data_IF_548284715096
#
_entry.id   IF_548284715096
#
_cell.length_a   1.000
_cell.length_b   1.000
_cell.length_c   1.000
_cell.angle_alpha   90.00
_cell.angle_beta   90.00
_cell.angle_gamma   90.00
#
_symmetry.space_group_name_H-M   'P 1'
#
loop_
_entity.id
_entity.type
_entity.pdbx_description
1 polymer ?
#
# COMPACT_ATOMS: atom_id res chain seq x y z
N UNK A 1 -17.49 -29.68 -13.59
CA UNK A 1 -16.21 -30.36 -12.85
C UNK A 1 -16.41 -29.91 -11.63
N UNK A 2 -17.17 -30.64 -10.44
CA UNK A 2 -17.02 -29.77 -9.01
C UNK A 2 -15.45 -29.39 -8.60
N UNK A 3 -15.38 -28.25 -7.94
CA UNK A 3 -13.93 -28.00 -7.82
C UNK A 3 -13.77 -28.78 -6.26
N UNK A 4 -12.18 -28.97 -6.29
CA UNK A 4 -11.84 -29.48 -5.06
C UNK A 4 -11.62 -28.79 -3.94
N UNK A 5 -12.17 -29.31 -3.10
CA UNK A 5 -13.01 -28.69 -1.46
C UNK A 5 -12.19 -29.02 -0.29
N UNK A 6 -11.69 -27.41 -0.19
CA UNK A 6 -10.63 -27.20 1.03
C UNK A 6 -11.42 -27.84 2.14
N UNK A 7 -10.55 -28.72 3.28
CA UNK A 7 -10.83 -29.20 4.56
C UNK A 7 -10.33 -28.12 6.15
N UNK A 8 -9.76 -27.10 5.23
CA UNK A 8 -9.87 -25.46 6.02
C UNK A 8 -11.04 -25.02 6.92
N UNK A 9 -11.28 -24.81 7.58
CA UNK A 9 -12.27 -24.42 8.22
C UNK A 9 -12.41 -22.84 8.56
N UNK A 10 -13.64 -21.86 8.47
CA UNK A 10 -13.33 -20.26 8.30
C UNK A 10 -12.52 -19.87 9.72
N UNK A 11 -12.39 -20.96 10.80
CA UNK A 11 -11.62 -20.73 12.27
C UNK A 11 -10.08 -20.88 11.58
N UNK A 12 -10.26 -22.53 11.33
CA UNK A 12 -8.28 -22.26 10.99
C UNK A 12 -7.92 -21.10 9.90
N UNK A 13 -8.77 -21.07 9.31
CA UNK A 13 -7.88 -19.61 8.12
C UNK A 13 -8.10 -18.72 8.68
N UNK A 14 -8.94 -17.89 9.52
CA UNK A 14 -8.86 -16.57 10.86
C UNK A 14 -7.34 -17.62 11.28
N UNK A 15 -6.99 -18.16 12.11
CA UNK A 15 -5.82 -18.43 12.98
C UNK A 15 -4.84 -18.35 11.76
N UNK A 16 -4.42 -19.14 10.46
CA UNK A 16 -3.29 -18.75 9.25
C UNK A 16 -3.30 -17.62 9.30
N UNK A 17 -4.47 -16.87 9.37
CA UNK A 17 -4.44 -15.23 8.63
C UNK A 17 -3.77 -14.58 10.22
N UNK A 18 -3.84 -14.62 10.96
CA UNK A 18 -3.06 -14.46 12.17
C UNK A 18 -1.21 -14.60 12.13
N UNK A 19 -1.35 -16.01 11.99
CA UNK A 19 -0.18 -16.63 11.43
C UNK A 19 0.61 -15.59 10.87
N UNK A 20 0.16 -15.40 9.35
CA UNK A 20 1.07 -14.79 8.34
C UNK A 20 0.55 -13.32 7.82
N UNK A 21 -0.15 -13.04 8.61
CA UNK A 21 -0.46 -11.71 8.20
C UNK A 21 -1.93 -10.95 7.44
N UNK A 22 -2.79 -11.67 7.36
CA UNK A 22 -4.35 -11.76 7.20
C UNK A 22 -4.02 -11.81 5.21
N UNK A 23 -3.06 -12.87 5.09
CA UNK A 23 -3.09 -13.60 3.78
C UNK A 23 -4.44 -14.44 3.16
N UNK A 24 -4.43 -14.34 2.10
CA UNK A 24 -5.38 -15.28 0.93
C UNK A 24 -4.48 -16.66 0.64
N UNK A 25 -5.20 -17.46 1.01
CA UNK A 25 -4.77 -18.98 0.63
C UNK A 25 -5.49 -19.92 -0.87
N UNK A 26 -5.03 -20.36 -1.91
CA UNK A 26 -5.00 -20.94 -2.66
C UNK A 26 -5.25 -22.48 -2.36
N UNK A 27 -5.92 -23.46 -2.47
CA UNK A 27 -5.52 -24.97 -2.94
C UNK A 27 -4.54 -25.17 -3.92
N UNK A 28 -3.29 -25.42 -3.58
CA UNK A 28 -2.33 -25.96 -4.69
C UNK A 28 -2.84 -28.08 -4.57
N UNK A 29 -3.00 -28.37 -3.73
CA UNK A 29 -2.95 -29.93 -3.73
C UNK A 29 -3.75 -30.36 -2.51
N UNK A 30 -4.08 -31.52 -1.99
CA UNK A 30 -5.04 -32.05 -1.93
C UNK A 30 -4.62 -33.58 -1.39
N UNK A 31 -4.22 -34.39 -0.88
CA UNK A 31 -3.75 -35.62 -0.80
C UNK A 31 -4.71 -37.12 -0.71
N UNK A 32 -5.47 -36.78 -0.06
CA UNK A 32 -7.20 -37.16 -0.43
C UNK A 32 -7.61 -37.58 -1.80
N UNK A 33 -7.37 -36.49 -3.04
CA UNK A 33 -7.77 -35.92 -4.33
C UNK A 33 -7.32 -36.57 -5.04
N UNK A 34 -5.93 -36.35 -4.51
CA UNK A 34 -4.45 -36.06 -5.97
C UNK A 34 -3.81 -37.17 -5.50
N UNK A 35 -3.77 -38.04 -4.48
CA UNK A 35 -2.74 -39.39 -4.00
C UNK A 35 -1.14 -38.68 -3.30
N UNK A 36 -1.43 -39.82 -2.23
CA UNK A 36 -0.44 -39.16 -1.15
C UNK A 36 1.06 -39.36 -1.86
N UNK A 37 1.66 -39.23 -3.34
CA UNK A 37 2.66 -39.84 -3.35
C UNK A 37 3.16 -37.95 -3.61
N UNK A 38 4.61 -38.06 -3.50
CA UNK A 38 5.36 -36.82 -3.21
C UNK A 38 5.28 -36.26 -4.54
N UNK A 39 5.60 -36.87 -5.70
CA UNK A 39 5.74 -36.86 -6.80
C UNK A 39 4.58 -35.91 -7.53
N UNK A 40 3.57 -35.73 -7.17
CA UNK A 40 2.19 -35.14 -7.41
C UNK A 40 2.13 -33.72 -6.49
N UNK A 41 2.95 -33.95 -5.56
CA UNK A 41 2.96 -32.44 -4.46
C UNK A 41 4.03 -31.58 -5.34
N UNK A 42 4.84 -31.98 -6.09
CA UNK A 42 6.25 -31.42 -6.71
C UNK A 42 5.45 -31.21 -7.85
N UNK A 43 4.77 -32.00 -8.54
CA UNK A 43 4.20 -31.45 -9.78
C UNK A 43 3.24 -29.85 -9.64
N UNK A 44 2.15 -30.13 -8.48
CA UNK A 44 1.39 -28.76 -8.43
C UNK A 44 2.29 -27.78 -7.37
N UNK A 45 3.03 -27.96 -6.54
CA UNK A 45 3.63 -27.39 -5.52
C UNK A 45 4.91 -26.47 -6.13
N UNK A 46 5.50 -26.82 -6.77
CA UNK A 46 6.96 -26.27 -7.15
C UNK A 46 6.59 -25.22 -7.91
N UNK A 47 7.51 -23.93 -7.83
CA UNK A 47 7.61 -22.74 -8.04
C UNK A 47 5.87 -21.97 -8.20
N UNK A 48 5.48 -22.43 -7.25
CA UNK A 48 4.01 -21.23 -6.82
C UNK A 48 4.67 -20.79 -5.99
N UNK A 49 6.15 -20.20 -5.62
CA UNK A 49 6.04 -19.47 -4.14
C UNK A 49 5.84 -19.25 -3.12
N UNK A 50 5.79 -18.62 -1.76
CA UNK A 50 5.67 -18.76 -0.64
C UNK A 50 4.19 -20.37 -0.37
N UNK A 51 4.07 -21.02 0.05
CA UNK A 51 3.27 -21.96 0.41
C UNK A 51 3.41 -22.33 1.96
N UNK A 52 2.02 -23.10 2.21
CA UNK A 52 1.47 -23.45 3.79
C UNK A 52 1.35 -25.09 3.40
N UNK A 53 1.71 -26.16 3.94
CA UNK A 53 1.16 -27.24 4.25
C UNK A 53 0.65 -27.63 5.87
N UNK A 54 -0.50 -28.09 5.48
CA UNK A 54 -1.32 -28.25 6.59
C UNK A 54 -1.92 -29.74 6.76
N UNK A 55 -1.71 -30.43 7.92
CA UNK A 55 -2.10 -31.84 8.17
C UNK A 55 -2.85 -32.06 9.27
N UNK A 56 -3.67 -33.07 9.13
CA UNK A 56 -4.72 -33.48 10.23
C UNK A 56 -4.56 -35.12 10.46
N UNK A 57 -4.67 -35.23 11.81
CA UNK A 57 -4.73 -36.39 12.17
C UNK A 57 -5.95 -36.51 13.18
N UNK A 58 -5.82 -38.00 12.95
CA UNK A 58 -6.97 -38.64 14.09
C UNK A 58 -6.98 -38.45 15.16
N UNK A 59 -6.15 -37.99 16.01
CA UNK A 59 -6.42 -37.42 17.34
C UNK A 59 -6.48 -36.20 17.64
N UNK A 60 -7.03 -34.95 16.32
CA UNK A 60 -7.69 -33.95 16.34
C UNK A 60 -6.67 -32.95 16.39
N UNK A 61 -5.69 -33.16 15.62
CA UNK A 61 -4.26 -32.11 15.37
C UNK A 61 -4.43 -31.55 14.13
N UNK A 62 -4.24 -29.84 13.80
CA UNK A 62 -4.24 -29.52 12.80
C UNK A 62 -2.77 -28.90 12.84
N UNK A 63 -2.06 -29.19 12.25
CA UNK A 63 -0.39 -28.94 12.11
C UNK A 63 0.02 -28.73 10.82
N UNK A 64 1.64 -28.26 10.75
CA UNK A 64 1.69 -28.45 9.87
C UNK A 64 3.72 -27.13 9.60
N UNK A 65 3.81 -26.58 8.51
CA UNK A 65 4.88 -25.90 8.45
C UNK A 65 4.59 -24.66 6.93
N UNK A 66 5.32 -23.57 7.29
CA UNK A 66 4.92 -22.59 6.02
C UNK A 66 6.52 -22.50 5.45
N UNK A 67 6.72 -22.40 4.32
CA UNK A 67 7.95 -21.54 4.05
C UNK A 67 7.61 -20.15 2.94
N UNK A 68 8.46 -19.35 3.30
CA UNK A 68 8.43 -18.16 2.21
C UNK A 68 8.91 -18.50 0.84
N UNK A 69 9.80 -19.55 0.78
CA UNK A 69 10.73 -19.70 -0.17
C UNK A 69 9.88 -20.79 -1.66
N UNK A 70 9.85 -20.77 -2.86
CA UNK A 70 9.66 -21.64 -3.73
C UNK A 70 9.88 -22.94 -3.68
N UNK A 71 9.42 -24.28 -3.33
CA UNK A 71 10.05 -25.22 -3.82
C UNK A 71 10.20 -25.28 -5.69
N UNK A 72 11.25 -26.10 -5.36
CA UNK A 72 12.11 -26.23 -7.06
C UNK A 72 12.48 -28.21 -6.73
N UNK A 73 12.46 -28.72 -6.79
CA UNK A 73 12.99 -30.24 -6.39
C UNK A 73 14.16 -30.16 -6.56
N UNK A 74 14.98 -29.47 -5.80
CA UNK A 74 16.61 -29.21 -6.03
C UNK A 74 17.30 -30.26 -5.52
N UNK A 75 16.75 -31.13 -4.37
CA UNK A 75 17.33 -31.70 -4.16
C UNK A 75 18.23 -31.23 -3.28
N UNK A 76 18.30 -30.20 -2.19
CA UNK A 76 19.13 -29.27 -1.69
C UNK A 76 18.27 -28.81 -0.25
N UNK A 77 19.03 -27.96 0.20
CA UNK A 77 18.10 -27.46 1.73
C UNK A 77 17.54 -25.98 0.76
N UNK A 78 16.46 -25.44 1.12
CA UNK A 78 16.15 -24.30 1.44
C UNK A 78 16.25 -23.46 2.26
N UNK A 79 17.20 -22.05 2.28
CA UNK A 79 17.28 -20.98 3.22
C UNK A 79 15.92 -20.22 3.41
N UNK A 80 15.55 -20.37 4.48
CA UNK A 80 14.44 -19.95 4.86
C UNK A 80 14.02 -18.79 6.61
N UNK A 81 14.53 -17.98 6.48
CA UNK A 81 14.72 -16.93 8.44
C UNK A 81 12.92 -16.84 8.15
N UNK A 82 11.84 -17.05 7.49
CA UNK A 82 10.61 -16.92 7.32
C UNK A 82 9.96 -18.16 7.83
N UNK A 83 10.27 -19.50 7.44
CA UNK A 83 9.81 -20.68 8.26
C UNK A 83 9.54 -20.59 9.32
N UNK A 84 8.18 -21.72 9.24
CA UNK A 84 8.05 -22.20 11.00
C UNK A 84 7.06 -23.05 10.84
N UNK A 85 7.18 -23.95 11.76
CA UNK A 85 6.05 -25.06 11.97
C UNK A 85 4.75 -24.53 12.73
N UNK A 86 3.52 -24.96 12.82
CA UNK A 86 2.48 -24.42 13.34
C UNK A 86 1.69 -25.75 13.76
N UNK A 87 0.80 -25.61 14.95
CA UNK A 87 -0.42 -25.53 15.36
C UNK A 87 -1.91 -24.99 15.44
N UNK A 88 -2.79 -25.24 14.53
CA UNK A 88 -4.48 -24.69 15.22
C UNK A 88 -4.75 -25.01 16.39
N UNK A 89 -5.68 -24.12 16.85
CA UNK A 89 -6.60 -24.89 17.85
C UNK A 89 -7.77 -25.72 16.96
N UNK A 90 -7.76 -26.93 17.68
CA UNK A 90 -8.60 -28.16 17.35
C UNK A 90 -9.77 -28.15 17.55
N UNK A 91 -11.00 -28.43 17.03
CA UNK A 91 -12.59 -28.49 17.25
C UNK A 91 -12.74 -28.78 18.61
N UNK A 92 -12.15 -28.95 19.52
CA UNK A 92 -12.87 -28.84 21.45
C UNK A 92 -11.82 -27.64 21.89
N UNK A 93 -11.43 -27.02 21.19
CA UNK A 93 -10.69 -25.95 21.82
C UNK A 93 -9.70 -26.25 22.61
N UNK A 94 -9.40 -27.25 23.02
CA UNK A 94 -8.70 -27.59 24.37
C UNK A 94 -6.78 -27.07 24.03
N UNK A 95 -6.35 -27.50 22.89
CA UNK A 95 -5.15 -26.97 22.59
C UNK A 95 -5.26 -25.61 22.54
N UNK A 96 -4.08 -24.93 22.61
CA UNK A 96 -3.32 -23.19 22.37
C UNK A 96 -2.74 -23.44 20.73
N UNK A 97 -3.27 -22.57 19.96
CA UNK A 97 -2.15 -22.50 18.85
C UNK A 97 -0.61 -22.04 19.12
N UNK A 98 0.07 -22.88 17.89
CA UNK A 98 1.80 -22.97 18.37
C UNK A 98 2.13 -22.28 17.04
N UNK A 99 2.94 -21.85 16.99
CA UNK A 99 3.90 -21.26 16.39
C UNK A 99 5.36 -21.08 16.75
N UNK A 100 6.02 -22.70 16.25
CA UNK A 100 7.65 -22.60 16.17
C UNK A 100 8.45 -21.95 15.37
N UNK A 101 9.22 -20.62 14.92
CA UNK A 101 10.01 -20.45 14.42
C UNK A 101 11.49 -21.30 13.96
N UNK A 102 11.39 -20.66 12.77
CA UNK A 102 13.09 -21.52 12.93
C UNK A 102 14.28 -21.17 13.18
N UNK A 103 15.15 -21.70 13.69
CA UNK A 103 15.84 -20.77 14.52
C UNK A 103 16.99 -20.34 13.61
N UNK A 104 17.22 -21.23 12.64
CA UNK A 104 18.81 -20.14 11.29
C UNK A 104 17.96 -20.59 9.88
N UNK A 105 17.89 -20.07 9.10
CA UNK A 105 17.67 -19.63 8.03
C UNK A 105 18.24 -20.77 7.31
N UNK A 106 19.25 -21.28 7.51
CA UNK A 106 20.16 -22.38 6.86
C UNK A 106 19.67 -23.90 7.25
N UNK A 107 19.32 -24.32 6.10
CA UNK A 107 18.51 -25.95 6.43
C UNK A 107 16.94 -25.92 6.71
N UNK A 108 16.44 -24.81 6.34
CA UNK A 108 15.17 -24.08 7.11
C UNK A 108 14.14 -25.82 6.45
N UNK A 109 14.13 -25.85 5.23
CA UNK A 109 13.30 -26.53 4.61
C UNK A 109 14.43 -27.48 3.93
N UNK A 110 14.07 -28.69 3.07
CA UNK A 110 14.31 -29.52 2.51
C UNK A 110 13.90 -29.75 1.27
N UNK A 111 14.17 -29.61 0.10
CA UNK A 111 13.95 -29.58 -0.86
C UNK A 111 13.83 -30.74 -1.96
N UNK A 112 13.56 -31.96 -2.21
CA UNK A 112 13.84 -33.33 -2.55
C UNK A 112 12.97 -33.61 -3.66
N UNK A 113 12.91 -34.25 -5.03
CA UNK A 113 11.76 -34.43 -5.45
C UNK A 113 11.11 -36.04 -4.46
N UNK A 114 11.39 -36.66 -4.00
CA UNK A 114 10.98 -37.92 -3.25
C UNK A 114 10.63 -37.60 -1.96
N UNK A 115 10.56 -35.90 -1.44
CA UNK A 115 10.08 -35.84 -0.01
C UNK A 115 8.93 -34.95 -0.22
N UNK A 116 7.74 -35.37 0.29
CA UNK A 116 6.70 -34.44 0.77
C UNK A 116 7.34 -32.97 1.08
N UNK A 117 6.26 -31.67 1.70
CA UNK A 117 6.55 -31.31 2.71
C UNK A 117 7.67 -31.14 3.51
N UNK A 118 8.92 -30.88 3.49
CA UNK A 118 9.98 -31.00 4.37
C UNK A 118 10.64 -30.10 5.41
N UNK A 119 10.49 -30.17 6.58
CA UNK A 119 11.09 -29.08 7.42
C UNK A 119 11.98 -29.22 8.55
N UNK A 120 13.83 -28.59 8.22
CA UNK A 120 14.62 -29.04 8.55
C UNK A 120 15.37 -30.07 8.39
N UNK A 121 14.81 -31.00 7.27
CA UNK A 121 15.56 -31.87 6.92
C UNK A 121 14.76 -33.16 7.47
N UNK A 122 13.50 -32.98 8.56
CA UNK A 122 12.86 -33.97 9.03
C UNK A 122 12.38 -33.86 10.29
N UNK A 123 12.36 -32.57 10.63
CA UNK A 123 11.73 -31.76 12.07
C UNK A 123 10.25 -32.21 11.36
N UNK A 124 9.51 -31.79 10.38
CA UNK A 124 8.44 -32.12 10.06
C UNK A 124 8.14 -33.05 8.80
N UNK A 125 8.09 -33.68 8.57
CA UNK A 125 7.58 -34.71 7.28
C UNK A 125 6.36 -34.85 6.88
N UNK A 126 5.66 -34.21 5.77
CA UNK A 126 4.50 -34.79 5.41
C UNK A 126 4.41 -35.62 4.48
N UNK A 127 3.90 -36.67 3.99
CA UNK A 127 3.35 -37.75 3.05
C UNK A 127 4.73 -38.54 2.88
N UNK A 128 5.35 -39.01 4.07
CA UNK A 128 6.26 -39.99 4.12
C UNK A 128 5.97 -41.06 3.76
N UNK A 129 7.54 -41.79 2.90
CA UNK A 129 7.23 -43.34 2.00
C UNK A 129 5.93 -43.59 0.57
N UNK A 130 5.70 -41.65 0.80
CA UNK A 130 4.27 -41.84 -0.35
C UNK A 130 2.70 -42.17 0.44
N UNK A 131 2.90 -42.02 1.09
CA UNK A 131 1.62 -42.63 2.39
C UNK A 131 1.22 -41.56 3.43
N UNK A 132 -0.33 -41.95 3.91
CA UNK A 132 -0.69 -40.62 4.81
C UNK A 132 -0.04 -40.73 5.95
N UNK A 133 1.30 -40.47 6.20
CA UNK A 133 2.09 -40.82 7.32
C UNK A 133 2.78 -39.46 7.51
N UNK A 134 3.26 -39.12 8.56
CA UNK A 134 4.25 -38.19 8.79
C UNK A 134 5.56 -38.41 9.39
N UNK A 135 6.61 -38.08 9.64
CA UNK A 135 7.88 -38.59 10.16
C UNK A 135 8.53 -36.75 11.07
N UNK A 136 8.91 -37.36 12.45
CA UNK A 136 9.74 -36.27 12.84
C UNK A 136 10.98 -36.80 14.26
N UNK A 137 11.66 -36.03 13.46
CA UNK A 137 13.10 -36.24 13.99
C UNK A 137 13.46 -35.10 14.44
N UNK A 138 14.36 -34.96 15.46
CA UNK A 138 14.76 -33.81 16.67
C UNK A 138 16.22 -33.32 15.62
N UNK A 139 16.01 -32.12 15.62
CA UNK A 139 16.84 -31.72 14.71
C UNK A 139 17.34 -30.03 15.26
N UNK A 140 18.58 -28.84 15.05
CA UNK A 140 18.35 -28.12 15.53
C UNK A 140 17.86 -26.55 15.05
N UNK A 141 17.22 -26.54 13.88
CA UNK A 141 16.70 -25.95 13.16
C UNK A 141 15.50 -25.87 14.34
N UNK A 142 14.68 -26.82 14.16
CA UNK A 142 12.92 -26.93 14.76
C UNK A 142 12.75 -27.42 16.52
N UNK A 143 12.94 -26.60 17.56
CA UNK A 143 12.90 -27.33 18.55
C UNK A 143 11.29 -26.89 19.53
N UNK A 144 10.76 -27.86 19.33
CA UNK A 144 9.10 -28.14 19.89
C UNK A 144 9.60 -29.88 20.17
N UNK A 145 8.46 -29.82 21.76
CA UNK A 145 7.98 -30.97 22.28
C UNK A 145 6.95 -31.55 20.95
N UNK A 146 7.37 -32.85 20.54
CA UNK A 146 6.51 -33.79 19.74
C UNK A 146 4.95 -34.00 19.89
N UNK A 147 4.72 -34.30 20.95
CA UNK A 147 3.65 -34.11 21.68
C UNK A 147 2.67 -33.00 21.59
N UNK A 148 3.45 -32.04 21.86
CA UNK A 148 2.89 -30.51 21.44
C UNK A 148 2.60 -30.00 19.91
N UNK A 149 3.07 -30.45 19.08
CA UNK A 149 3.07 -30.31 17.86
C UNK A 149 1.83 -31.01 17.16
N UNK A 150 2.01 -32.31 17.14
CA UNK A 150 0.59 -33.50 16.58
C UNK A 150 0.46 -34.70 17.61
N UNK A 151 0.49 -34.36 18.99
CA UNK A 151 -0.14 -35.54 20.19
C UNK A 151 0.47 -36.68 19.75
N UNK A 152 2.05 -36.79 19.30
CA UNK A 152 2.38 -38.07 18.61
C UNK A 152 1.49 -39.19 18.14
N UNK A 153 0.82 -38.98 17.21
CA UNK A 153 -0.36 -38.98 16.11
C UNK A 153 0.63 -38.72 14.64
N UNK A 154 1.04 -39.74 14.27
CA UNK A 154 1.85 -39.25 12.56
C UNK A 154 1.08 -40.03 11.53
N UNK A 155 -0.36 -40.47 12.22
CA UNK A 155 -1.26 -40.96 11.05
C UNK A 155 -1.80 -39.75 10.81
N UNK A 156 -1.96 -39.68 8.81
CA UNK A 156 -2.31 -38.50 8.54
C UNK A 156 -3.87 -39.01 8.18
N UNK A 157 -4.98 -38.31 8.48
CA UNK A 157 -5.97 -38.07 7.71
C UNK A 157 -6.38 -37.76 6.93
N UNK A 158 -5.66 -36.12 6.51
CA UNK A 158 -5.36 -35.32 5.11
C UNK A 158 -4.20 -34.72 5.39
N UNK A 159 -3.47 -34.11 3.81
CA UNK A 159 -2.76 -33.10 3.72
C UNK A 159 -2.81 -32.30 2.89
N UNK A 160 -2.76 -31.16 3.06
CA UNK A 160 -3.71 -30.02 2.16
C UNK A 160 -2.51 -29.32 2.19
N UNK A 161 -1.75 -28.26 0.80
CA UNK A 161 -1.03 -27.19 0.30
C UNK A 161 -1.67 -26.24 -0.17
N UNK A 162 -1.26 -24.91 0.51
CA UNK A 162 -1.49 -23.77 -0.12
C UNK A 162 -0.66 -22.75 -0.54
N UNK A 163 -0.89 -22.22 -1.80
CA UNK A 163 -0.44 -21.15 -1.98
C UNK A 163 -0.46 -20.01 -0.87
N UNK A 164 0.22 -19.42 -0.30
CA UNK A 164 0.35 -17.90 0.16
C UNK A 164 -0.08 -16.64 -0.46
N UNK A 165 -1.38 -15.90 -0.80
CA UNK A 165 -1.06 -14.76 -1.69
C UNK A 165 -1.51 -13.59 -0.95
N UNK A 166 -0.99 -12.49 -2.06
CA UNK A 166 -1.46 -11.02 -0.93
C UNK A 166 -2.45 -10.77 -0.01
N UNK A 167 -2.60 -9.65 0.33
CA UNK A 167 -3.13 -9.49 2.08
C UNK A 167 -4.84 -9.52 1.51
N UNK A 168 -5.70 -10.34 1.77
CA UNK A 168 -7.43 -10.17 1.13
C UNK A 168 -8.12 -8.74 1.53
N UNK A 169 -7.71 -8.73 2.89
CA UNK A 169 -7.72 -7.40 3.39
C UNK A 169 -7.60 -5.66 2.79
N UNK A 170 -6.44 -6.03 2.38
CA UNK A 170 -5.84 -4.71 1.32
C UNK A 170 -6.94 -4.61 -0.23
N UNK A 171 -7.05 -6.32 -1.20
CA UNK A 171 -8.33 -5.89 -1.96
C UNK A 171 -9.65 -5.50 -1.62
N UNK A 172 -10.00 -5.71 -0.60
CA UNK A 172 -11.28 -4.91 -0.27
C UNK A 172 -11.59 -3.76 0.40
N UNK A 173 -10.58 -3.13 0.85
CA UNK A 173 -10.22 -1.95 1.34
C UNK A 173 -9.79 -1.28 -0.38
N UNK A 174 -9.30 -1.66 -0.90
CA UNK A 174 -9.24 -0.90 -2.11
C UNK A 174 -10.18 -0.69 -3.03
N UNK A 175 -10.67 -1.91 -3.40
CA UNK A 175 -12.51 -1.56 -3.45
C UNK A 175 -12.94 -1.01 -3.42
N UNK A 176 -13.24 -0.39 -2.10
CA UNK A 176 -14.01 -0.08 -1.08
C UNK A 176 -13.95 1.55 -1.29
N UNK A 177 -12.28 1.86 -1.23
CA UNK A 177 -12.13 3.18 -1.51
C UNK A 177 -12.01 3.72 -2.96
N UNK A 178 -11.88 2.87 -3.98
CA UNK A 178 -12.30 3.40 -5.27
C UNK A 178 -13.80 3.47 -5.57
N UNK A 179 -14.52 2.89 -5.20
CA UNK A 179 -16.27 2.53 -5.14
C UNK A 179 -16.40 4.32 -4.40
N UNK A 180 -15.88 4.88 -3.12
CA UNK A 180 -16.45 6.04 -2.64
C UNK A 180 -15.74 6.88 -3.17
N UNK A 181 -14.65 7.52 -3.91
CA UNK A 181 -14.32 8.34 -4.69
C UNK A 181 -14.61 8.44 -6.00
N UNK A 182 -15.60 7.03 -6.64
CA UNK A 182 -15.76 6.99 -7.90
C UNK A 182 -17.78 7.67 -7.77
N UNK A 183 -17.97 7.54 -6.55
CA UNK A 183 -19.61 7.73 -6.23
C UNK A 183 -19.45 9.05 -5.52
N UNK A 184 -18.40 9.84 -5.00
CA UNK A 184 -18.48 11.03 -4.32
C UNK A 184 -18.92 12.22 -5.56
N UNK A 185 -20.00 12.92 -5.21
CA UNK A 185 -20.82 14.20 -5.62
C UNK A 185 -20.54 15.16 -5.03
N UNK A 186 -19.37 16.42 -5.41
CA UNK A 186 -19.38 17.69 -4.57
C UNK A 186 -20.67 18.34 -4.37
N UNK A 187 -20.56 19.03 -3.27
CA UNK A 187 -21.79 19.32 -2.74
C UNK A 187 -22.72 20.03 -3.17
N UNK A 188 -21.46 21.44 -4.23
CA UNK A 188 -22.36 22.00 -5.33
C UNK A 188 -22.69 21.88 -6.36
N UNK A 189 -23.53 21.84 -6.94
CA UNK A 189 -24.05 21.71 -7.92
C UNK A 189 -23.27 22.46 -9.38
N UNK A 190 -22.67 23.88 -9.02
CA UNK A 190 -22.45 24.44 -10.32
C UNK A 190 -20.75 23.77 -10.54
N UNK A 191 -20.59 23.07 -9.35
CA UNK A 191 -18.91 22.52 -9.24
C UNK A 191 -18.89 21.33 -9.69
N UNK A 192 -18.72 20.66 -10.75
CA UNK A 192 -19.03 19.35 -11.39
C UNK A 192 -17.56 18.53 -10.69
N UNK A 193 -16.53 18.66 -10.71
CA UNK A 193 -15.45 18.30 -10.24
C UNK A 193 -14.99 18.90 -9.58
N UNK A 194 -14.17 18.69 -7.85
CA UNK A 194 -13.10 19.08 -6.98
C UNK A 194 -11.89 19.44 -7.89
N UNK A 195 -11.58 20.40 -7.31
CA UNK A 195 -9.77 20.73 -7.81
C UNK A 195 -8.63 20.89 -6.78
N UNK A 196 -7.90 20.01 -6.84
CA UNK A 196 -7.03 19.97 -5.93
C UNK A 196 -5.74 20.46 -6.59
N UNK A 197 -5.31 21.49 -5.73
CA UNK A 197 -3.82 22.67 -6.39
C UNK A 197 -3.08 21.23 -5.54
N UNK A 198 -1.42 20.83 -6.37
CA UNK A 198 -0.64 19.90 -5.56
C UNK A 198 0.48 20.68 -5.62
N UNK A 199 0.90 21.37 -4.53
CA UNK A 199 2.21 22.21 -4.38
C UNK A 199 3.36 21.57 -3.18
N UNK A 200 4.60 21.82 -3.37
CA UNK A 200 5.63 21.58 -2.99
C UNK A 200 7.09 21.57 -3.62
N UNK A 201 8.09 21.29 -2.76
CA UNK A 201 9.65 21.14 -3.35
C UNK A 201 9.33 20.62 -4.69
N UNK A 202 10.85 21.34 -4.99
CA UNK A 202 11.30 20.65 -7.00
C UNK A 202 11.40 18.68 -6.00
N UNK A 203 11.25 17.85 -6.77
CA UNK A 203 11.71 16.45 -6.54
C UNK A 203 11.04 15.64 -5.63
N UNK A 204 9.93 16.45 -4.98
CA UNK A 204 8.97 16.06 -4.21
C UNK A 204 8.09 15.36 -4.54
N UNK A 205 7.92 15.01 -6.10
CA UNK A 205 6.98 14.13 -6.48
C UNK A 205 5.39 14.53 -6.38
N UNK A 206 5.42 15.18 -7.20
CA UNK A 206 3.48 16.22 -7.24
C UNK A 206 3.72 15.63 -8.44
N UNK A 207 4.12 16.18 -9.97
CA UNK A 207 3.71 15.12 -10.93
C UNK A 207 3.62 13.44 -10.63
N UNK A 208 4.30 13.13 -10.43
CA UNK A 208 4.11 11.74 -10.14
C UNK A 208 3.14 11.16 -9.15
N UNK A 209 2.70 11.84 -8.19
CA UNK A 209 1.62 11.69 -6.99
C UNK A 209 0.20 11.78 -8.36
N UNK A 210 0.01 12.52 -9.46
CA UNK A 210 -1.34 12.29 -10.41
C UNK A 210 -0.65 11.37 -11.42
N UNK A 211 0.31 10.99 -12.06
CA UNK A 211 0.62 9.61 -12.43
C UNK A 211 0.40 8.53 -11.94
N UNK A 212 0.18 8.96 -11.14
CA UNK A 212 0.07 7.41 -9.85
C UNK A 212 -1.24 6.77 -9.62
N UNK A 213 -1.93 8.24 -9.19
CA UNK A 213 -3.37 8.33 -8.54
C UNK A 213 -4.39 8.08 -10.25
N UNK A 214 -3.75 8.72 -11.24
CA UNK A 214 -4.31 8.20 -12.22
C UNK A 214 -4.03 6.69 -13.15
N UNK A 215 -3.19 6.31 -12.78
CA UNK A 215 -2.59 5.14 -13.18
C UNK A 215 -3.62 3.90 -12.55
N UNK A 216 -3.78 3.96 -10.87
CA UNK A 216 -5.15 3.31 -10.16
C UNK A 216 -6.00 3.14 -10.82
N UNK A 217 -6.81 4.60 -11.48
CA UNK A 217 -7.68 4.69 -12.02
C UNK A 217 -8.33 3.82 -13.58
N UNK A 218 -6.67 4.20 -14.38
CA UNK A 218 -6.88 3.70 -15.53
C UNK A 218 -6.67 1.94 -15.81
N UNK A 219 -6.25 1.46 -14.74
CA UNK A 219 -5.56 0.15 -14.35
C UNK A 219 -4.56 -0.53 -14.74
N UNK A 220 -3.40 0.82 -15.29
CA UNK A 220 -2.36 0.25 -15.24
C UNK A 220 -0.94 1.64 -15.42
N UNK A 221 0.16 1.52 -14.97
CA UNK A 221 1.20 2.15 -14.96
C UNK A 221 1.06 3.71 -16.14
N UNK A 222 1.33 4.90 -16.04
CA UNK A 222 0.81 5.71 -16.90
C UNK A 222 2.19 6.86 -16.63
N UNK A 223 2.20 7.47 -16.83
CA UNK A 223 2.72 8.82 -17.19
C UNK A 223 2.65 10.08 -18.09
N UNK A 224 1.83 10.88 -17.59
CA UNK A 224 1.05 11.71 -18.64
C UNK A 224 1.38 12.97 -17.72
N UNK A 225 2.26 13.45 -16.63
CA UNK A 225 2.73 14.54 -16.70
C UNK A 225 4.53 14.42 -16.46
N UNK A 226 4.67 14.95 -17.23
CA UNK A 226 6.40 14.75 -16.96
C UNK A 226 7.07 15.47 -15.50
N UNK A 227 7.40 13.99 -15.22
CA UNK A 227 7.89 13.47 -13.95
C UNK A 227 9.79 13.42 -14.41
N UNK A 228 10.38 13.88 -13.06
CA UNK A 228 11.77 13.52 -12.89
C UNK A 228 12.79 14.57 -12.21
N UNK A 229 13.68 14.10 -11.80
CA UNK A 229 14.51 14.58 -10.93
C UNK A 229 15.68 15.47 -11.75
N UNK A 230 15.75 16.71 -12.20
CA UNK A 230 16.71 17.67 -12.12
C UNK A 230 17.09 18.52 -11.27
N UNK A 231 17.99 19.44 -11.22
CA UNK A 231 18.46 20.67 -10.59
C UNK A 231 17.96 21.83 -10.73
N UNK A 232 16.57 21.98 -11.52
CA UNK A 232 15.62 22.82 -12.13
C UNK A 232 14.25 21.96 -12.05
N UNK A 233 13.30 22.81 -11.71
CA UNK A 233 12.01 22.21 -11.79
C UNK A 233 11.25 21.61 -13.01
N UNK A 234 11.16 20.42 -13.51
CA UNK A 234 10.85 19.78 -14.82
C UNK A 234 9.27 20.47 -15.38
N UNK A 235 8.61 20.39 -13.90
CA UNK A 235 7.13 20.87 -14.29
C UNK A 235 7.42 22.63 -14.38
N UNK A 236 7.27 23.50 -15.41
CA UNK A 236 7.56 24.65 -15.71
C UNK A 236 6.20 25.74 -16.30
N UNK A 237 4.65 24.81 -16.32
CA UNK A 237 3.65 25.25 -16.26
C UNK A 237 2.60 24.97 -15.13
N UNK A 238 1.47 25.56 -15.18
CA UNK A 238 0.30 25.28 -14.09
C UNK A 238 -0.41 24.23 -15.20
N UNK A 239 -0.58 22.81 -14.75
CA UNK A 239 -1.48 21.93 -15.32
C UNK A 239 -2.94 21.40 -14.84
N UNK A 240 -3.39 21.51 -15.85
CA UNK A 240 -4.62 20.61 -14.77
C UNK A 240 -4.75 19.45 -15.42
N UNK A 241 -5.39 18.13 -14.69
CA UNK A 241 -5.52 16.97 -15.14
C UNK A 241 -6.94 16.19 -14.45
N UNK A 242 -7.75 16.35 -15.47
CA UNK A 242 -8.76 15.58 -14.94
C UNK A 242 -8.58 14.15 -14.91
N UNK A 243 -9.09 13.71 -14.00
CA UNK A 243 -9.11 12.05 -13.62
C UNK A 243 -9.87 11.43 -14.28
N UNK A 244 -10.13 10.24 -14.98
CA UNK A 244 -10.29 9.37 -15.70
C UNK A 244 -11.14 7.97 -15.10
N UNK A 245 -12.03 7.25 -15.05
CA UNK A 245 -12.20 6.18 -14.72
C UNK A 245 -12.04 5.18 -16.00
N UNK A 246 -10.70 4.58 -16.14
CA UNK A 246 -10.31 3.97 -17.06
C UNK A 246 -9.97 5.02 -18.83
N UNK A 247 -9.69 4.39 -19.40
CA UNK A 247 -9.34 5.01 -20.78
C UNK A 247 -9.87 6.03 -21.51
N UNK A 248 -11.14 5.62 -21.61
CA UNK A 248 -11.96 6.62 -22.78
C UNK A 248 -13.46 6.72 -21.13
N UNK A 249 -13.50 6.20 -20.04
CA UNK A 249 -14.72 6.22 -18.73
C UNK A 249 -15.02 7.84 -18.76
N UNK A 250 -15.98 7.51 -17.84
CA UNK A 250 -16.09 8.53 -17.15
C UNK A 250 -15.26 9.43 -16.50
N UNK A 251 -15.12 10.96 -16.76
CA UNK A 251 -14.24 11.86 -15.56
C UNK A 251 -14.76 11.53 -14.04
N UNK A 252 -13.83 11.59 -13.02
CA UNK A 252 -14.18 11.50 -12.05
C UNK A 252 -14.15 12.73 -11.32
N UNK A 253 -14.67 13.23 -10.33
CA UNK A 253 -15.07 14.52 -9.57
C UNK A 253 -13.45 15.05 -9.19
N UNK A 254 -12.81 14.71 -9.63
CA UNK A 254 -11.35 15.36 -9.20
C UNK A 254 -10.98 15.80 -10.33
N UNK A 255 -10.01 17.13 -9.95
CA UNK A 255 -9.12 17.57 -10.99
C UNK A 255 -7.78 17.26 -10.27
N UNK A 256 -6.76 16.78 -10.84
CA UNK A 256 -5.30 17.82 -9.88
C UNK A 256 -4.60 18.69 -10.74
N UNK A 257 -4.35 19.75 -10.19
CA UNK A 257 -3.53 20.93 -10.53
C UNK A 257 -1.66 20.98 -10.32
N UNK A 258 -1.53 20.81 -10.90
CA UNK A 258 0.11 20.24 -10.92
C UNK A 258 0.55 22.16 -11.10
N UNK A 259 1.94 22.24 -10.33
CA UNK A 259 2.59 23.38 -10.36
C UNK A 259 3.90 23.21 -10.62
N UNK A 260 4.70 24.31 -11.01
CA UNK A 260 5.81 24.14 -10.71
C UNK A 260 6.79 23.39 -9.16
N UNK A 261 7.57 23.57 -9.15
CA UNK A 261 8.40 23.27 -7.64
C UNK A 261 8.75 24.37 -6.87
N UNK A 262 8.62 24.27 -5.74
CA UNK A 262 9.48 25.67 -4.79
C UNK A 262 10.61 25.65 -4.87
N UNK A 263 11.20 26.56 -4.41
CA UNK A 263 12.51 26.97 -4.28
C UNK A 263 13.08 27.93 -3.20
N UNK A 264 14.42 27.51 -2.83
CA UNK A 264 14.48 28.80 -1.60
C UNK A 264 15.34 29.97 -2.30
N UNK A 265 15.10 30.49 -3.62
CA UNK A 265 15.69 31.72 -3.61
C UNK A 265 14.91 32.38 -4.53
N UNK A 266 14.49 33.52 -3.96
CA UNK A 266 13.54 34.56 -4.72
C UNK A 266 13.74 34.80 -5.93
N UNK A 267 12.21 34.51 -7.04
CA UNK A 267 12.52 34.82 -8.43
C UNK A 267 13.20 33.52 -8.97
N UNK A 268 13.13 32.42 -8.46
CA UNK A 268 13.19 31.20 -8.59
C UNK A 268 12.12 30.10 -8.21
N UNK A 269 11.61 29.21 -8.94
CA UNK A 269 10.31 28.37 -8.31
C UNK A 269 8.85 29.30 -8.68
N UNK A 270 8.01 28.70 -7.94
CA UNK A 270 6.66 28.64 -7.50
C UNK A 270 6.61 30.34 -6.52
N UNK A 271 5.74 31.34 -7.25
CA UNK A 271 5.60 32.80 -5.91
C UNK A 271 4.08 32.38 -5.06
N UNK A 272 4.50 33.06 -4.31
CA UNK A 272 3.73 33.16 -2.96
C UNK A 272 1.96 33.66 -3.73
N UNK A 273 2.33 35.06 -4.24
CA UNK A 273 1.83 36.13 -5.29
C UNK A 273 0.75 34.94 -6.31
N UNK A 274 1.45 34.10 -7.17
CA UNK A 274 1.24 33.61 -8.20
C UNK A 274 0.45 32.14 -7.58
N UNK A 275 0.34 31.66 -6.44
CA UNK A 275 -0.46 30.99 -5.90
C UNK A 275 -1.86 31.52 -5.51
N UNK A 276 -1.76 32.62 -5.34
CA UNK A 276 -2.98 33.62 -4.42
C UNK A 276 -4.18 33.87 -6.15
N UNK A 277 -3.18 33.66 -7.49
CA UNK A 277 -4.07 33.88 -9.04
C UNK A 277 -4.32 32.29 -8.89
N UNK A 278 -3.95 31.13 -8.57
CA UNK A 278 -4.34 30.14 -9.55
C UNK A 278 -5.32 30.14 -8.63
N UNK A 279 -5.68 29.75 -6.91
CA UNK A 279 -6.23 29.62 -5.88
C UNK A 279 -7.95 30.03 -6.02
N UNK A 280 -8.00 31.71 -6.78
CA UNK A 280 -9.03 32.20 -7.64
C UNK A 280 -9.88 31.57 -8.54
N UNK A 281 -8.77 30.63 -9.35
CA UNK A 281 -8.78 30.57 -10.53
C UNK A 281 -8.75 31.85 -11.92
N UNK A 282 -7.76 32.49 -11.62
CA UNK A 282 -7.19 33.37 -12.75
C UNK A 282 -6.52 33.08 -13.83
N UNK A 283 -5.91 31.40 -13.47
CA UNK A 283 -4.45 31.38 -14.19
C UNK A 283 -5.20 30.11 -15.05
N UNK A 284 -5.16 29.79 -16.17
CA UNK A 284 -5.52 29.07 -17.18
C UNK A 284 -5.00 27.95 -17.30
N UNK A 285 -4.86 27.08 -17.70
CA UNK A 285 -4.45 25.85 -18.36
C UNK A 285 -3.17 25.69 -18.89
N UNK A 286 -2.21 25.43 -18.54
CA UNK A 286 -1.38 25.31 -19.54
C UNK A 286 -0.25 26.68 -19.25
N UNK A 287 -0.36 27.55 -18.42
CA UNK A 287 0.23 29.32 -18.22
C UNK A 287 1.68 28.62 -17.85
N UNK A 288 2.40 29.00 -18.53
CA UNK A 288 4.18 28.94 -18.37
C UNK A 288 4.70 29.92 -16.87
N UNK A 289 4.74 29.65 -16.04
CA UNK A 289 5.35 30.53 -15.15
C UNK A 289 6.54 31.42 -15.36
N UNK A 290 6.39 32.85 -15.28
CA UNK A 290 7.82 33.48 -15.73
C UNK A 290 8.67 33.86 -14.09
N UNK A 291 9.62 33.50 -14.69
CA UNK A 291 11.00 34.32 -13.31
C UNK A 291 10.84 35.94 -12.78
N UNK A 292 10.59 36.51 -14.23
CA UNK A 292 10.41 37.48 -14.18
C UNK A 292 9.75 38.41 -13.58
N UNK A 293 8.32 38.12 -13.40
CA UNK A 293 7.24 38.63 -12.46
C UNK A 293 5.68 37.47 -12.79
N UNK A 294 5.23 37.83 -11.91
CA UNK A 294 3.46 37.34 -11.71
C UNK A 294 2.59 37.66 -12.55
N UNK A 295 2.35 36.68 -12.67
CA UNK A 295 0.26 36.92 -13.58
C UNK A 295 -0.44 38.27 -13.32
N UNK A 296 -0.43 39.66 -13.99
CA UNK A 296 -1.28 40.71 -13.52
C UNK A 296 -2.79 40.64 -14.57
N UNK A 297 -3.62 40.76 -13.89
CA UNK A 297 -5.24 41.34 -14.44
C UNK A 297 -5.39 41.87 -16.13
N UNK A 298 -4.28 42.70 -16.33
CA UNK A 298 -4.10 42.74 -17.61
C UNK A 298 -3.34 42.51 -18.52
N UNK A 299 -2.29 41.04 -18.06
CA UNK A 299 -1.93 39.79 -18.48
C UNK A 299 -2.77 39.28 -19.62
N UNK A 300 -2.65 38.74 -20.82
CA UNK A 300 -2.86 38.15 -22.01
C UNK A 300 -3.10 36.97 -21.11
N UNK A 301 -4.11 36.08 -21.57
CA UNK A 301 -4.94 34.74 -20.95
C UNK A 301 -5.48 34.70 -19.37
N UNK A 302 -5.51 36.17 -18.64
CA UNK A 302 -5.79 36.32 -17.25
C UNK A 302 -7.44 35.98 -17.24
N UNK A 303 -7.71 34.94 -16.61
CA UNK A 303 -8.98 34.50 -16.67
C UNK A 303 -9.60 36.13 -15.60
N UNK A 304 -10.32 36.67 -16.14
CA UNK A 304 -10.86 38.43 -15.23
C UNK A 304 -12.10 37.89 -14.20
N UNK A 305 -13.38 36.71 -14.58
CA UNK A 305 -14.03 36.64 -13.71
C UNK A 305 -14.43 35.03 -13.72
N UNK A 306 -13.50 34.57 -12.97
CA UNK A 306 -13.39 32.64 -12.24
C UNK A 306 -14.58 33.01 -12.01
N UNK A 307 -15.07 31.23 -12.56
CA UNK A 307 -16.42 30.57 -11.87
C UNK A 307 -16.60 29.91 -10.78
N UNK A 308 -16.91 29.32 -10.13
CA UNK A 308 -16.79 28.68 -8.52
C UNK A 308 -15.85 26.98 -9.03
N UNK A 309 -16.00 26.61 -10.20
CA UNK A 309 -15.62 25.16 -10.56
C UNK A 309 -14.19 25.61 -11.23
N UNK A 310 -13.78 26.77 -11.34
CA UNK A 310 -12.35 27.50 -11.93
C UNK A 310 -11.25 27.62 -10.68
N UNK A 311 -12.08 27.59 -9.55
CA UNK A 311 -11.12 28.15 -8.06
C UNK A 311 -10.57 26.62 -7.51
N UNK A 312 -9.59 27.24 -7.19
CA UNK A 312 -8.92 25.41 -6.24
C UNK A 312 -10.12 25.42 -4.64
N UNK A 313 -10.41 23.68 -4.50
CA UNK A 313 -11.21 23.42 -3.36
C UNK A 313 -10.88 22.81 -2.29
N UNK A 314 -9.14 22.39 -2.71
CA UNK A 314 -8.16 22.06 -1.75
C UNK A 314 -6.89 21.86 -2.16
N UNK A 315 -5.44 22.04 -1.37
CA UNK A 315 -4.26 21.69 -1.46
C UNK A 315 -3.57 20.94 -0.59
N UNK A 316 -3.35 19.86 -1.84
CA UNK A 316 -2.16 19.11 -1.28
C UNK A 316 -0.37 19.47 -1.68
N UNK A 317 0.18 19.33 -0.06
CA UNK A 317 1.15 20.37 -0.05
C UNK A 317 2.39 18.81 -0.15
N UNK A 318 3.15 18.64 -0.82
CA UNK A 318 3.51 17.21 -1.52
C UNK A 318 4.93 17.23 -0.66
N UNK A 319 5.62 16.79 0.30
CA UNK A 319 6.83 16.51 0.91
C UNK A 319 7.61 15.22 0.80
N UNK A 320 8.61 15.23 0.29
CA UNK A 320 9.84 14.21 0.20
C UNK A 320 10.35 13.82 1.54
N UNK A 321 9.70 12.52 1.83
CA UNK A 321 10.26 11.92 3.18
C UNK A 321 11.40 11.94 3.61
N UNK A 322 12.54 12.04 2.37
CA UNK A 322 13.71 11.22 3.35
C UNK A 322 14.52 12.46 3.20
N UNK A 323 13.50 13.44 2.73
CA UNK A 323 14.48 15.32 3.08
C UNK A 323 14.07 15.81 4.13
N UNK A 324 12.89 15.59 4.91
CA UNK A 324 12.21 16.39 5.28
C UNK A 324 13.06 17.12 6.97
N UNK A 325 14.00 16.45 7.37
CA UNK A 325 15.16 16.50 8.45
C UNK A 325 16.19 17.22 8.04
N UNK A 326 16.47 17.31 6.36
CA UNK A 326 17.80 18.38 5.86
C UNK A 326 16.80 19.32 5.23
N UNK A 327 15.78 19.47 5.86
CA UNK A 327 14.60 20.68 4.85
C UNK A 327 15.66 21.87 4.93
N UNK A 328 16.15 22.59 4.04
CA UNK A 328 16.45 23.68 4.88
C UNK A 328 15.79 25.16 4.77
N UNK A 329 16.14 25.91 5.50
CA UNK A 329 15.68 26.53 6.43
C UNK A 329 14.08 27.77 5.69
N UNK A 330 15.04 28.40 4.82
CA UNK A 330 14.54 29.28 3.66
C UNK A 330 13.20 28.38 2.91
N UNK A 331 13.23 27.11 2.80
CA UNK A 331 12.22 26.22 2.20
C UNK A 331 11.35 25.51 2.62
N UNK A 332 11.58 25.79 4.15
CA UNK A 332 10.57 25.17 5.28
C UNK A 332 9.91 26.52 5.64
N UNK A 333 10.63 28.20 5.52
CA UNK A 333 9.60 29.46 5.59
C UNK A 333 8.85 29.19 4.77
N UNK A 334 9.45 29.72 3.56
CA UNK A 334 8.29 29.59 1.99
C UNK A 334 7.41 28.69 2.14
N UNK A 335 7.54 27.33 2.54
CA UNK A 335 6.44 26.34 2.69
C UNK A 335 5.60 26.44 3.99
N UNK A 336 5.92 27.17 4.88
CA UNK A 336 4.62 27.83 6.11
C UNK A 336 4.21 28.75 5.55
N UNK A 337 4.81 29.69 4.90
CA UNK A 337 4.24 31.32 4.46
C UNK A 337 2.79 30.71 3.57
N UNK A 338 3.82 29.57 2.18
CA UNK A 338 2.45 29.24 1.81
C UNK A 338 1.46 28.97 2.41
N UNK A 339 1.82 27.99 3.61
CA UNK A 339 0.43 27.01 4.11
C UNK A 339 -0.73 28.25 5.00
N UNK A 340 0.03 29.29 5.53
CA UNK A 340 -0.26 30.28 6.11
C UNK A 340 -1.46 31.19 4.95
N UNK A 341 -1.02 31.48 3.78
CA UNK A 341 -1.76 32.05 2.60
C UNK A 341 -3.22 31.17 2.01
N UNK A 342 -2.87 29.76 2.24
CA UNK A 342 -3.80 28.93 1.51
C UNK A 342 -4.99 29.17 2.42
N UNK A 343 -4.32 29.21 4.13
CA UNK A 343 -5.23 29.25 5.09
C UNK A 343 -6.45 30.42 5.28
N UNK A 344 -5.29 31.60 4.91
CA UNK A 344 -6.22 33.03 4.81
C UNK A 344 -7.57 32.92 3.96
N UNK A 345 -6.90 31.90 2.40
CA UNK A 345 -7.91 31.96 1.95
C UNK A 345 -9.87 30.77 1.64
N UNK A 346 -9.40 30.52 3.47
CA UNK A 346 -10.10 29.38 4.00
C UNK A 346 -10.08 28.53 3.28
N UNK A 347 -8.97 27.53 2.58
CA UNK A 347 -8.98 26.36 1.84
C UNK A 347 -8.11 25.76 2.77
N UNK A 348 -8.88 24.26 2.79
CA UNK A 348 -8.33 23.10 3.47
C UNK A 348 -6.96 22.62 2.58
N UNK A 349 -6.19 22.22 3.62
CA UNK A 349 -5.59 21.55 3.09
C UNK A 349 -4.83 20.15 3.49
N UNK A 350 -4.03 19.04 2.69
CA UNK A 350 -3.57 18.04 3.31
C UNK A 350 -2.35 17.92 2.85
N UNK A 351 -1.61 17.08 3.98
CA UNK A 351 0.65 16.87 3.42
C UNK A 351 0.15 15.70 2.70
N UNK A 352 1.24 15.54 1.97
CA UNK A 352 1.69 13.86 1.24
C UNK A 352 3.22 13.81 1.72
N UNK A 353 3.28 12.91 2.86
CA UNK A 353 4.67 12.47 2.68
C UNK A 353 4.81 11.07 1.87
N UNK A 354 5.38 11.61 0.46
CA UNK A 354 5.99 10.65 -0.26
C UNK A 354 7.05 10.17 -0.22
N UNK A 355 7.48 9.26 -1.06
CA UNK A 355 8.92 8.33 -0.63
C UNK A 355 8.70 7.22 0.39
N UNK A 356 8.02 7.55 0.71
CA UNK A 356 7.92 6.29 2.55
C UNK A 356 8.67 4.70 1.87
N UNK A 357 8.80 4.14 0.90
CA UNK A 357 9.43 3.48 0.49
C UNK A 357 10.98 3.50 0.05
N UNK A 358 11.48 4.81 0.24
CA UNK A 358 12.98 5.10 0.55
C UNK A 358 13.22 5.44 1.46
N UNK A 359 12.66 5.72 2.95
CA UNK A 359 13.02 6.28 4.02
C UNK A 359 13.48 4.82 4.74
N UNK A 360 13.30 4.17 4.46
CA UNK A 360 14.08 2.56 5.07
C UNK A 360 14.49 1.43 4.06
N UNK A 361 15.44 1.07 3.83
CA UNK A 361 15.91 -0.39 2.63
C UNK A 361 15.05 -0.81 2.51
N UNK A 362 15.08 -1.60 1.45
CA UNK A 362 13.72 -3.00 1.29
C UNK A 362 14.74 -4.30 2.00
N UNK A 363 13.94 -4.54 3.17
CA UNK A 363 15.07 -5.43 4.01
C UNK A 363 14.43 -5.93 5.29
N UNK A 364 13.63 -4.48 5.73
CA UNK A 364 13.45 -4.98 7.61
C UNK A 364 12.07 -5.10 7.33
N UNK A 365 11.75 -5.60 9.06
CA UNK A 365 10.42 -5.77 9.05
C UNK A 365 9.33 -4.72 9.09
N UNK A 366 8.12 -4.56 8.79
CA UNK A 366 7.16 -3.92 8.29
C UNK A 366 6.47 -2.71 9.40
N UNK A 367 7.22 -3.46 10.79
CA UNK A 367 6.92 -2.62 11.66
C UNK A 367 8.02 -1.59 11.90
N UNK A 368 9.35 -1.92 11.51
CA UNK A 368 10.15 -0.74 11.40
C UNK A 368 9.49 0.73 10.15
N UNK A 369 9.05 0.16 8.83
CA UNK A 369 9.15 0.85 8.23
C UNK A 369 7.54 1.89 8.78
N UNK A 370 7.06 1.34 9.60
CA UNK A 370 5.57 2.39 10.13
C UNK A 370 6.27 3.10 10.65
N UNK A 371 7.04 2.63 12.01
CA UNK A 371 8.36 3.37 13.05
C UNK A 371 8.57 4.32 12.29
N UNK A 372 9.50 4.51 10.98
CA UNK A 372 10.34 5.72 11.03
C UNK A 372 9.06 6.76 10.62
N UNK A 373 8.33 5.81 9.49
CA UNK A 373 7.72 6.36 8.37
C UNK A 373 6.64 7.59 9.39
N UNK A 374 6.14 7.31 10.46
CA UNK A 374 5.51 7.67 11.51
C UNK A 374 6.34 8.67 12.58
N UNK A 375 7.75 8.33 12.61
CA UNK A 375 8.73 10.03 12.95
C UNK A 375 8.70 10.63 12.12
N UNK A 376 8.82 10.31 10.29
CA UNK A 376 9.20 11.12 9.65
C UNK A 376 7.77 11.96 9.48
N UNK A 377 6.31 11.62 9.72
CA UNK A 377 5.67 12.83 10.05
C UNK A 377 5.34 13.37 11.13
N UNK A 378 5.79 12.81 12.20
CA UNK A 378 6.08 14.27 13.50
C UNK A 378 7.22 14.93 13.08
N UNK A 379 8.43 14.66 13.06
CA UNK A 379 9.18 15.66 12.17
C UNK A 379 8.22 16.52 11.36
N UNK A 380 7.81 16.04 10.24
CA UNK A 380 7.16 17.30 9.40
C UNK A 380 5.85 17.90 10.04
N UNK A 381 5.34 17.27 10.96
CA UNK A 381 4.70 17.76 11.55
C UNK A 381 4.41 18.95 12.72
N UNK A 382 5.83 18.90 12.96
CA UNK A 382 6.73 20.26 13.99
C UNK A 382 7.15 21.37 13.17
N UNK A 383 7.90 20.67 11.98
CA UNK A 383 8.64 21.74 11.19
C UNK A 383 8.04 22.33 10.35
N UNK A 384 6.51 21.59 9.95
CA UNK A 384 5.58 22.78 8.98
C UNK A 384 3.90 23.52 10.27
N UNK A 385 4.02 22.93 11.34
CA UNK A 385 3.64 23.27 12.83
C UNK A 385 2.06 22.92 12.70
N UNK A 386 1.85 21.56 11.61
CA UNK A 386 0.52 20.76 11.53
C UNK A 386 0.07 20.24 12.20
N UNK A 387 -1.37 19.61 12.33
CA UNK A 387 -1.84 17.77 13.01
C UNK A 387 -1.20 17.49 12.67
N UNK A 388 -0.67 16.24 13.15
CA UNK A 388 -0.21 15.13 12.23
C UNK A 388 -1.38 14.16 11.53
N UNK A 389 -2.65 14.37 11.76
CA UNK A 389 -3.88 13.75 11.29
C UNK A 389 -3.90 14.64 9.89
N UNK A 390 -3.28 15.53 9.74
CA UNK A 390 -3.19 16.01 8.67
C UNK A 390 -2.33 15.65 7.20
N UNK A 391 -1.26 14.85 8.11
CA UNK A 391 -0.12 13.88 7.29
C UNK A 391 -0.56 12.70 6.45
N UNK A 392 -0.50 12.61 5.36
CA UNK A 392 -0.91 11.00 4.87
C UNK A 392 0.41 10.34 4.14
N UNK A 393 0.94 9.63 4.76
CA UNK A 393 2.09 9.04 3.97
C UNK A 393 1.58 8.33 2.69
N UNK A 394 2.08 8.20 1.54
CA UNK A 394 2.21 8.09 0.23
C UNK A 394 3.05 7.34 -0.93
N UNK A 395 2.74 6.31 -1.19
CA UNK A 395 4.13 5.51 -1.96
C UNK A 395 3.32 6.17 -3.84
N UNK A 396 4.27 6.68 -4.34
CA UNK A 396 4.01 7.13 -6.04
C UNK A 396 4.64 5.64 -6.66
N UNK A 397 3.94 5.11 -7.68
CA UNK A 397 4.54 4.50 -8.83
C UNK A 397 5.69 5.03 -9.74
N UNK A 398 6.61 5.03 -9.05
CA UNK A 398 8.08 5.45 -9.97
C UNK A 398 9.10 4.43 -11.16
N UNK A 399 8.73 3.38 -10.03
CA UNK A 399 9.86 2.43 -10.83
C UNK A 399 9.30 0.63 -11.25
N UNK A 400 7.55 0.83 -10.77
CA UNK A 400 6.69 -0.03 -10.88
C UNK A 400 6.42 -0.24 -12.03
N UNK A 401 6.45 -1.42 -12.88
CA UNK A 401 5.28 -1.23 -14.55
C UNK A 401 4.40 -1.46 -13.82
N UNK A 402 4.02 -2.34 -12.99
CA UNK A 402 2.78 -2.89 -12.97
C UNK A 402 1.96 -2.46 -11.67
N UNK A 403 0.43 -2.21 -11.56
CA UNK A 403 -0.10 -1.87 -10.29
C UNK A 403 0.19 -2.89 -9.10
N UNK A 404 0.38 -2.26 -7.94
CA UNK A 404 0.92 -2.96 -6.89
C UNK A 404 -0.54 -2.85 -5.39
N UNK A 405 -1.58 -3.59 -5.25
CA UNK A 405 -2.69 -3.50 -4.14
C UNK A 405 -2.38 -2.54 -2.98
N UNK A 406 -1.18 -2.59 -2.38
CA UNK A 406 -0.56 -2.16 -0.91
C UNK A 406 -0.26 -0.50 -1.55
N UNK A 407 -0.32 -0.34 -2.47
CA UNK A 407 0.12 0.90 -3.33
C UNK A 407 -0.99 1.59 -3.63
N UNK A 408 -1.75 1.12 -4.30
CA UNK A 408 -2.84 1.72 -4.56
C UNK A 408 -3.99 2.07 -3.33
N UNK A 409 -3.64 1.47 -2.70
CA UNK A 409 -4.72 1.84 -1.15
C UNK A 409 -4.24 3.08 -0.41
N UNK A 410 -2.44 3.24 -0.51
CA UNK A 410 -2.00 4.52 -0.02
C UNK A 410 -2.34 5.78 -0.60
N UNK A 411 -2.39 5.44 -1.99
CA UNK A 411 -2.82 6.90 -3.16
C UNK A 411 -4.14 6.47 -2.77
N UNK A 412 -5.19 5.96 -3.11
CA UNK A 412 -6.81 6.24 -2.78
C UNK A 412 -6.80 6.29 -1.19
N UNK A 413 -6.75 6.18 -0.14
CA UNK A 413 -6.61 6.40 0.81
C UNK A 413 -6.28 8.57 1.06
N UNK A 414 -5.24 8.94 0.69
CA UNK A 414 -5.39 10.36 0.81
C UNK A 414 -5.80 11.13 -0.94
N UNK A 415 -6.20 10.58 -1.59
CA UNK A 415 -7.62 10.80 -2.59
C UNK A 415 -8.80 11.16 -1.99
N UNK A 416 -8.78 10.15 -1.10
CA UNK A 416 -10.40 10.34 -0.42
C UNK A 416 -10.17 10.95 0.73
N UNK A 417 -9.16 11.43 1.25
CA UNK A 417 -8.73 12.04 2.62
C UNK A 417 -9.03 13.46 2.39
N UNK A 418 -8.28 13.76 0.95
CA UNK A 418 -8.70 14.98 0.00
C UNK A 418 -9.99 15.58 -0.44
N UNK A 419 -10.96 14.94 -1.03
CA UNK A 419 -12.02 14.98 -1.27
C UNK A 419 -13.10 15.11 -0.07
N UNK A 420 -12.83 14.84 1.04
CA UNK A 420 -13.56 14.63 2.27
C UNK A 420 -13.04 15.81 3.12
N UNK A 421 -12.16 16.63 2.64
CA UNK A 421 -11.22 17.68 3.21
C UNK A 421 -11.95 18.89 2.28
N UNK A 422 -12.25 18.72 0.94
CA UNK A 422 -12.63 19.51 -0.28
C UNK A 422 -14.55 19.83 0.29
N UNK A 423 -14.82 18.91 0.91
CA UNK A 423 -16.65 19.23 0.94
C UNK A 423 -16.61 20.31 2.28
N UNK A 424 -17.35 21.05 1.90
CA UNK A 424 -17.42 22.44 2.76
C UNK A 424 -18.18 22.07 4.34
N UNK A 425 -17.79 22.32 5.28
CA UNK A 425 -18.05 22.15 6.58
C UNK A 425 -19.91 22.91 6.36
N UNK A 426 -20.82 22.51 6.72
CA UNK A 426 -22.23 22.89 7.14
C UNK A 426 -21.99 24.19 7.54
N UNK A 427 -22.13 25.33 7.23
CA UNK A 427 -22.36 26.69 7.81
C UNK A 427 -22.75 26.89 9.30
N UNK A 428 -22.38 27.41 10.58
CA UNK A 428 -22.62 27.65 11.47
C UNK A 428 -24.44 28.10 11.68
N UNK A 429 -25.45 27.51 11.90
CA UNK A 429 -26.26 27.94 12.33
C UNK A 429 -26.80 29.37 11.99
N UNK A 430 -27.65 29.99 10.85
CA UNK A 430 -27.97 31.45 10.95
C UNK A 430 -28.15 31.71 12.72
N UNK A 431 -27.44 33.05 13.37
CA UNK A 431 -27.65 33.82 14.21
C UNK A 431 -29.34 33.57 14.71
N UNK A 432 -29.40 33.10 15.71
CA UNK A 432 -30.85 33.36 16.22
C UNK A 432 -31.76 34.64 16.10
N UNK A 433 -31.91 34.77 15.07
CA UNK A 433 -33.28 36.29 15.24
C UNK A 433 -33.77 36.39 16.38
N UNK A 434 -32.93 36.91 17.12
CA UNK A 434 -33.68 37.46 18.57
C UNK A 434 -35.34 38.32 18.56
N UNK A 435 -35.93 37.89 18.31
CA UNK A 435 -37.56 38.42 18.55
C UNK A 435 -37.76 38.82 19.64
#
# INVERSE_FOLDING_TARGET
MAGVKSRLTQDAVEQLQHLLGSRQFSLLYKASVHGYNTSIFHAKCDAQGPTIAVAYNGSGYIFGGFTSQSYVSSGAYINDEKAFLFRLKGKEGVLSPLKIPVKTATSAVYDHSTSGPNFGGGALQLLDQNAAAAVTSSNDNYTFNVADLHGNDLGLMECEVYRVEGKLISKEKMRHEEREIRSYKPYLNSVPQIRILVLGPIGAGKSSFFNSVNSVFRGYVTSQAVAGSDNASVTTQYRTYPVKDGRDGKPLPIILCDTMGIQDNSGAGLEIDEVSNIIKGHVPDRYQFNPAGTLCPDSPGYIKTPSLKDQIHCVAIVIDGCKIEILPEKLEDKLKQLRRKVSQFGIPQLVLLTKVDEICPIGELFRIILFVTFLQMRITAEKLGIPLAQIVPVKNYCSELELLCDVDILLLSAVRQLLRLAAPLPDPLPPCSQS
#
